data_IF_524564393872
#
_entry.id   IF_524564393872
#
_cell.length_a   1.000
_cell.length_b   1.000
_cell.length_c   1.000
_cell.angle_alpha   90.00
_cell.angle_beta   90.00
_cell.angle_gamma   90.00
#
_symmetry.space_group_name_H-M   'P 1'
#
loop_
_entity.id
_entity.type
_entity.pdbx_description
1 polymer ?
#
# COMPACT_ATOMS: atom_id res chain seq x y z
N UNK A 1 -12.58 -25.91 6.00
CA UNK A 1 -13.04 -25.11 5.53
C UNK A 1 -12.69 -23.29 4.65
N UNK A 2 -11.81 -22.63 5.93
CA UNK A 2 -11.01 -21.48 5.45
C UNK A 2 -9.83 -21.55 4.67
N UNK A 3 -9.14 -22.72 4.76
CA UNK A 3 -7.92 -23.04 4.14
C UNK A 3 -8.38 -23.49 1.97
N UNK A 4 -9.04 -24.11 1.61
CA UNK A 4 -9.32 -24.51 0.19
C UNK A 4 -9.80 -23.19 -0.13
N UNK A 5 -10.85 -22.81 0.68
CA UNK A 5 -11.25 -21.60 -0.43
C UNK A 5 -10.41 -20.19 -0.43
N UNK A 6 -9.83 -20.18 0.78
CA UNK A 6 -8.33 -19.38 0.25
C UNK A 6 -7.39 -19.89 -0.74
N UNK A 7 -6.85 -21.28 -1.12
CA UNK A 7 -5.93 -21.43 -1.85
C UNK A 7 -6.62 -20.86 -3.07
N UNK A 8 -7.83 -21.35 -3.43
CA UNK A 8 -8.51 -21.22 -4.64
C UNK A 8 -8.39 -19.61 -5.19
N UNK A 9 -9.03 -18.65 -3.87
CA UNK A 9 -9.04 -17.20 -4.44
C UNK A 9 -7.50 -16.57 -4.87
N UNK A 10 -6.30 -17.49 -4.22
CA UNK A 10 -5.11 -16.98 -4.47
C UNK A 10 -4.40 -17.34 -5.72
N UNK A 11 -4.95 -18.52 -6.39
CA UNK A 11 -4.80 -19.26 -7.65
C UNK A 11 -5.20 -18.54 -9.02
N UNK A 12 -6.87 -17.47 -8.33
CA UNK A 12 -7.52 -16.98 -9.49
C UNK A 12 -6.53 -16.11 -10.14
N UNK A 13 -7.05 -16.05 -11.41
CA UNK A 13 -6.64 -14.53 -12.57
C UNK A 13 -7.11 -13.49 -11.48
N UNK A 14 -6.51 -12.07 -11.92
CA UNK A 14 -6.77 -10.83 -11.36
C UNK A 14 -7.96 -10.48 -11.35
N UNK A 15 -8.29 -10.81 -12.59
CA UNK A 15 -9.67 -10.30 -12.87
C UNK A 15 -11.11 -10.55 -11.99
N UNK A 16 -10.49 -11.76 -11.72
CA UNK A 16 -11.73 -12.56 -10.82
C UNK A 16 -11.18 -12.28 -9.45
N UNK A 17 -10.63 -11.78 -8.83
CA UNK A 17 -10.27 -11.28 -7.50
C UNK A 17 -11.09 -9.80 -8.03
N UNK A 18 -10.72 -8.79 -8.74
CA UNK A 18 -11.08 -7.59 -8.52
C UNK A 18 -12.90 -7.83 -8.57
N UNK A 19 -13.26 -8.81 -9.58
CA UNK A 19 -14.82 -8.80 -9.47
C UNK A 19 -15.09 -9.19 -8.20
N UNK A 20 -15.09 -10.16 -7.27
CA UNK A 20 -15.26 -10.72 -5.93
C UNK A 20 -14.96 -9.76 -5.33
N UNK A 21 -13.46 -8.53 -5.11
CA UNK A 21 -14.08 -7.46 -4.07
C UNK A 21 -15.02 -6.49 -4.84
N UNK A 22 -15.05 -6.65 -5.96
CA UNK A 22 -16.33 -5.64 -5.97
C UNK A 22 -17.29 -6.03 -5.33
N UNK A 23 -18.11 -7.11 -5.54
CA UNK A 23 -19.16 -8.07 -4.72
C UNK A 23 -19.42 -7.41 -3.62
N UNK A 24 -18.21 -7.86 -2.68
CA UNK A 24 -18.28 -7.72 -1.30
C UNK A 24 -17.90 -6.39 -0.89
N UNK A 25 -17.56 -5.54 -1.43
CA UNK A 25 -17.60 -4.17 -0.97
C UNK A 25 -18.93 -3.67 -1.25
N UNK A 26 -19.67 -4.21 -2.63
CA UNK A 26 -21.27 -3.84 -2.65
C UNK A 26 -21.85 -3.95 -1.28
N UNK A 27 -22.09 -5.42 -0.95
CA UNK A 27 -22.67 -5.42 0.57
C UNK A 27 -22.22 -5.64 1.94
N UNK A 28 -20.76 -4.95 2.00
CA UNK A 28 -20.19 -4.39 2.76
C UNK A 28 -20.27 -2.85 2.67
N UNK A 29 -20.68 -2.42 1.55
CA UNK A 29 -20.87 -0.55 1.84
C UNK A 29 -21.67 -0.45 2.92
N UNK A 30 -23.32 -0.52 2.81
CA UNK A 30 -23.91 -0.08 4.16
C UNK A 30 -23.85 -0.66 5.59
N UNK A 31 -22.25 -1.29 5.84
CA UNK A 31 -22.50 -1.76 7.57
C UNK A 31 -20.90 -1.07 7.05
N UNK A 32 -20.05 -0.47 6.30
CA UNK A 32 -18.93 0.17 6.68
C UNK A 32 -18.60 1.98 6.65
N UNK A 33 -18.37 1.80 7.71
CA UNK A 33 -18.14 3.46 8.19
C UNK A 33 -16.72 3.83 7.88
N UNK A 34 -16.60 5.13 6.76
CA UNK A 34 -15.44 5.36 6.20
C UNK A 34 -14.22 5.91 6.91
N UNK A 35 -13.09 5.47 6.86
CA UNK A 35 -11.92 5.66 7.99
C UNK A 35 -11.56 4.78 9.10
N UNK A 36 -12.33 3.49 9.20
CA UNK A 36 -11.83 2.64 10.18
C UNK A 36 -10.39 1.98 10.38
N UNK A 37 -10.05 1.83 11.28
CA UNK A 37 -8.50 1.25 12.11
C UNK A 37 -8.67 0.16 11.77
N UNK A 38 -8.57 -0.57 11.18
CA UNK A 38 -7.90 -2.69 11.34
C UNK A 38 -7.13 -2.82 11.93
N UNK A 39 -7.15 -4.14 12.15
CA UNK A 39 -5.71 -4.87 12.43
C UNK A 39 -6.07 -6.02 11.51
N UNK A 40 -4.59 -6.26 10.71
CA UNK A 40 -4.14 -7.08 9.61
C UNK A 40 -3.12 -7.67 10.20
N UNK A 41 -2.11 -8.79 10.43
CA UNK A 41 -1.27 -9.16 10.70
C UNK A 41 -0.59 -8.61 11.71
N UNK A 42 -0.73 -7.98 12.93
CA UNK A 42 -0.78 -7.55 13.91
C UNK A 42 -0.21 -6.23 13.19
N UNK A 43 -0.76 -5.65 12.53
CA UNK A 43 -0.59 -3.95 12.07
C UNK A 43 -1.77 -2.89 12.34
N UNK A 44 -1.57 -2.18 12.46
CA UNK A 44 -2.76 -1.48 12.38
C UNK A 44 -3.21 -0.58 10.85
N UNK A 45 -4.05 -0.49 10.58
CA UNK A 45 -3.95 0.42 9.41
C UNK A 45 -5.00 1.18 9.45
N UNK A 46 -5.30 2.07 8.62
CA UNK A 46 -6.48 3.09 8.77
C UNK A 46 -6.60 2.53 7.00
N UNK A 47 -8.05 1.94 6.81
CA UNK A 47 -8.26 1.73 6.03
C UNK A 47 -9.60 2.59 4.67
N UNK A 48 -9.43 2.71 3.90
CA UNK A 48 -11.02 3.00 3.12
C UNK A 48 -11.01 2.11 1.71
N UNK A 49 -12.17 0.90 2.08
CA UNK A 49 -12.78 0.06 1.71
C UNK A 49 -12.96 0.61 -0.23
N UNK A 50 -13.10 2.19 -0.36
CA UNK A 50 -13.54 2.43 -1.50
C UNK A 50 -12.21 2.18 -2.37
N UNK A 51 -10.81 1.98 -1.88
CA UNK A 51 -9.39 1.30 -2.34
C UNK A 51 -8.71 0.38 -2.42
N UNK A 52 -8.43 0.28 -3.94
CA UNK A 52 -8.44 -1.68 -4.15
C UNK A 52 -7.44 -1.94 -3.38
N UNK A 53 -6.27 -1.52 -3.17
CA UNK A 53 -5.19 -1.81 -1.89
C UNK A 53 -5.65 -2.07 -0.57
N UNK A 54 -6.56 -1.15 -0.15
CA UNK A 54 -7.35 -1.46 1.42
C UNK A 54 -8.11 -2.05 1.40
N UNK A 55 -8.81 -2.62 0.09
CA UNK A 55 -9.65 -3.52 0.38
C UNK A 55 -9.04 -5.06 0.05
N UNK A 56 -7.71 -4.74 -0.91
CA UNK A 56 -7.20 -6.03 -0.71
C UNK A 56 -7.18 -6.55 0.82
N UNK A 57 -6.19 -5.71 1.17
CA UNK A 57 -5.44 -5.91 3.18
C UNK A 57 -6.42 -6.28 3.69
N UNK A 58 -7.40 -5.29 3.67
CA UNK A 58 -9.23 -5.77 4.26
C UNK A 58 -9.41 -7.04 4.30
N UNK A 59 -9.45 -7.65 3.16
CA UNK A 59 -9.78 -8.82 2.70
C UNK A 59 -9.00 -9.96 2.68
N UNK A 60 -7.89 -9.79 2.28
CA UNK A 60 -6.80 -10.90 2.22
C UNK A 60 -5.29 -10.59 3.38
N UNK A 61 -5.21 -9.47 4.02
CA UNK A 61 -3.98 -9.58 5.21
C UNK A 61 -3.06 -8.81 4.05
N UNK A 62 -1.83 -8.93 4.50
CA UNK A 62 -0.72 -7.86 4.25
C UNK A 62 0.10 -8.91 2.94
N UNK A 63 0.86 -8.59 2.55
CA UNK A 63 2.29 -9.06 1.89
C UNK A 63 3.30 -9.68 2.84
N UNK A 64 2.73 -10.31 4.03
CA UNK A 64 3.79 -10.65 5.23
C UNK A 64 4.44 -12.20 4.88
N UNK A 65 3.35 -12.70 4.54
CA UNK A 65 3.70 -14.18 3.82
C UNK A 65 4.87 -14.36 2.99
N UNK A 66 4.68 -13.56 2.01
CA UNK A 66 5.44 -13.71 0.36
C UNK A 66 7.30 -12.84 0.83
N UNK A 67 7.08 -11.55 1.79
CA UNK A 67 8.30 -10.96 2.62
C UNK A 67 9.13 -11.96 3.60
N UNK A 68 8.29 -12.68 4.08
CA UNK A 68 8.75 -13.80 5.31
C UNK A 68 9.99 -14.68 4.77
N UNK A 69 9.54 -14.89 3.18
CA UNK A 69 9.94 -15.90 2.28
C UNK A 69 11.36 -15.14 1.58
N UNK A 70 11.70 -13.90 1.85
CA UNK A 70 12.50 -13.21 1.30
C UNK A 70 13.81 -12.94 2.41
N UNK A 71 13.33 -13.66 3.61
CA UNK A 71 14.73 -14.18 4.67
C UNK A 71 15.41 -15.01 4.12
N UNK A 72 14.21 -15.84 3.66
CA UNK A 72 15.17 -16.99 3.45
C UNK A 72 16.67 -16.32 2.15
N UNK A 73 16.48 -16.04 1.85
CA UNK A 73 17.09 -14.92 0.94
C UNK A 73 18.41 -14.42 1.03
N UNK A 74 18.65 -13.83 2.84
CA UNK A 74 19.54 -13.29 3.29
C UNK A 74 19.92 -13.68 4.67
N UNK A 75 21.17 -14.32 4.64
CA UNK A 75 22.30 -14.60 5.77
C UNK A 75 22.16 -14.16 7.42
N UNK A 76 21.56 -13.16 7.12
CA UNK A 76 21.17 -12.44 8.53
C UNK A 76 20.06 -11.04 7.82
N UNK A 77 19.23 -10.32 8.72
CA UNK A 77 18.57 -9.93 8.69
C UNK A 77 19.23 -8.07 9.68
N UNK A 78 19.69 -8.67 9.98
CA UNK A 78 20.77 -7.35 10.74
C UNK A 78 21.52 -6.23 9.70
N UNK A 79 21.64 -4.70 9.84
CA UNK A 79 22.05 -3.51 8.83
C UNK A 79 21.16 -3.90 7.80
N UNK A 80 20.36 -4.72 7.19
CA UNK A 80 20.13 -4.22 5.63
C UNK A 80 19.38 -2.73 5.35
N UNK A 81 19.53 -2.48 4.11
CA UNK A 81 18.98 -1.03 3.57
C UNK A 81 18.01 -1.63 2.68
N UNK A 82 17.06 -1.66 2.87
CA UNK A 82 15.70 -1.68 2.03
C UNK A 82 15.00 -0.68 1.60
N UNK A 83 14.94 -0.80 -0.14
CA UNK A 83 14.39 0.89 -0.85
C UNK A 83 13.19 0.11 -1.54
N UNK A 84 11.79 0.95 -0.71
CA UNK A 84 10.33 0.35 -1.14
C UNK A 84 9.93 1.52 -1.96
N UNK A 85 10.01 1.73 -3.62
CA UNK A 85 9.82 2.60 -4.32
C UNK A 85 8.47 2.38 -4.65
N UNK A 86 7.21 3.21 -4.80
CA UNK A 86 6.02 3.28 -4.80
C UNK A 86 5.72 2.68 -3.36
N UNK A 87 5.84 3.30 -2.44
CA UNK A 87 5.38 2.56 -1.29
C UNK A 87 4.08 2.71 -0.61
N UNK A 88 3.12 3.58 -1.41
CA UNK A 88 1.69 3.73 -1.17
C UNK A 88 1.22 3.93 -0.11
N UNK A 89 0.61 3.61 0.27
CA UNK A 89 -0.23 3.00 2.20
C UNK A 89 1.03 2.81 3.17
N UNK A 90 2.02 2.11 2.28
CA UNK A 90 2.72 1.40 3.51
C UNK A 90 2.88 -0.11 3.20
N UNK A 91 1.57 -0.64 2.36
CA UNK A 91 1.75 -2.29 2.06
C UNK A 91 2.35 -2.80 2.05
N UNK A 92 4.13 -2.40 1.85
CA UNK A 92 4.99 -3.52 1.66
C UNK A 92 6.11 -3.12 2.92
N UNK A 93 6.23 -1.62 3.00
CA UNK A 93 7.00 -0.87 3.91
C UNK A 93 6.93 -1.61 5.24
N UNK A 94 5.84 -1.41 5.79
CA UNK A 94 5.22 -1.52 7.14
C UNK A 94 5.45 -3.12 7.49
N UNK A 95 5.07 -4.20 6.77
CA UNK A 95 5.63 -5.80 7.05
C UNK A 95 7.28 -6.23 7.04
N UNK A 96 7.51 -4.61 5.75
CA UNK A 96 9.04 -5.23 5.89
C UNK A 96 9.81 -4.73 7.00
N UNK A 97 9.14 -3.16 7.69
CA UNK A 97 9.98 -3.10 8.91
C UNK A 97 9.37 -3.82 9.74
N UNK A 98 8.65 -5.50 10.43
CA UNK A 98 7.78 -6.31 11.05
C UNK A 98 8.50 -7.28 11.40
N UNK A 99 9.02 -8.01 9.93
CA UNK A 99 9.86 -8.79 10.11
C UNK A 99 11.23 -9.08 9.72
N UNK A 100 11.50 -7.19 9.54
CA UNK A 100 13.21 -7.32 9.06
C UNK A 100 13.50 -5.95 10.39
N UNK A 101 13.80 -6.40 11.76
CA UNK A 101 13.43 -5.20 12.90
C UNK A 101 14.38 -4.84 12.91
N UNK A 102 15.52 -4.72 12.46
CA UNK A 102 17.06 -4.77 12.50
C UNK A 102 17.28 -3.55 11.20
N UNK A 103 16.54 -3.84 10.39
CA UNK A 103 17.05 -3.02 8.71
C UNK A 103 16.43 -1.99 8.74
N UNK A 104 17.41 -0.73 8.16
CA UNK A 104 16.68 0.51 7.74
C UNK A 104 15.45 0.57 6.14
N UNK A 105 14.72 1.05 6.36
CA UNK A 105 13.44 0.72 5.37
C UNK A 105 13.44 2.23 4.80
N UNK A 106 13.67 2.88 3.39
CA UNK A 106 13.45 3.73 3.24
C UNK A 106 12.09 3.89 2.04
N UNK A 107 10.84 4.40 2.56
CA UNK A 107 9.57 4.33 1.74
C UNK A 107 9.47 5.63 1.02
N UNK A 108 9.48 5.24 -0.13
CA UNK A 108 9.73 6.41 -1.47
C UNK A 108 7.95 6.70 -2.26
N UNK A 109 7.38 7.64 -1.77
CA UNK A 109 5.94 7.49 -2.04
C UNK A 109 6.09 8.89 -2.55
N UNK A 110 5.71 9.15 -4.07
CA UNK A 110 5.47 10.77 -4.67
C UNK A 110 4.02 11.28 -4.64
N UNK A 111 3.31 10.80 -4.32
CA UNK A 111 1.36 11.13 -4.01
C UNK A 111 1.55 11.56 -2.82
N UNK A 112 1.06 13.04 -3.16
CA UNK A 112 0.51 13.55 -1.82
C UNK A 112 -0.84 12.69 -0.52
N UNK A 113 -1.88 12.20 -1.64
CA UNK A 113 -2.86 11.63 -0.94
C UNK A 113 -2.21 10.22 -0.06
N UNK A 114 -1.20 9.34 -1.16
CA UNK A 114 -0.85 7.79 -0.34
C UNK A 114 0.38 8.34 0.51
N UNK A 115 1.09 8.98 0.27
CA UNK A 115 1.98 9.61 1.24
C UNK A 115 1.37 10.31 2.99
N UNK A 116 0.84 10.90 2.57
CA UNK A 116 -0.26 11.22 3.62
C UNK A 116 -0.86 9.79 4.33
N UNK A 117 -1.04 9.36 4.00
CA UNK A 117 -2.30 7.89 3.98
C UNK A 117 -1.00 6.69 4.91
N UNK A 118 -0.18 6.90 3.85
CA UNK A 118 1.43 6.18 4.78
C UNK A 118 2.02 6.43 6.17
N UNK A 119 1.91 8.03 6.14
CA UNK A 119 2.37 8.53 7.68
C UNK A 119 1.12 8.34 8.48
N UNK A 120 0.18 8.30 8.14
CA UNK A 120 -0.76 7.92 9.14
C UNK A 120 -1.03 6.69 9.14
N UNK A 121 -0.92 5.69 8.64
CA UNK A 121 -0.54 4.46 9.22
C UNK A 121 0.95 3.45 9.70
N UNK A 122 2.05 4.39 9.45
CA UNK A 122 3.35 4.50 10.45
C UNK A 122 2.99 5.09 11.57
N UNK A 123 2.27 6.23 12.13
CA UNK A 123 1.64 6.49 13.32
C UNK A 123 0.91 5.68 13.56
N UNK A 124 0.08 4.96 13.98
CA UNK A 124 -0.63 4.21 14.04
C UNK A 124 0.10 2.72 14.79
N UNK A 125 1.38 2.59 14.10
CA UNK A 125 2.63 1.13 14.62
C UNK A 125 3.89 1.93 14.85
N UNK A 126 3.89 2.99 16.57
CA UNK A 126 5.12 3.68 16.76
C UNK A 126 5.78 2.79 16.83
N UNK A 127 6.21 0.82 16.76
CA UNK A 127 6.94 0.56 17.37
C UNK A 127 8.10 0.26 15.83
N UNK A 128 7.31 0.67 14.47
CA UNK A 128 7.88 0.48 13.06
C UNK A 128 8.05 1.30 13.33
N UNK A 129 8.08 2.90 13.47
CA UNK A 129 8.26 4.31 13.07
C UNK A 129 10.07 4.48 13.38
N UNK A 130 10.71 3.26 13.97
CA UNK A 130 12.42 3.58 14.22
C UNK A 130 12.99 3.13 12.61
N UNK A 131 12.14 1.96 12.43
CA UNK A 131 12.53 1.29 10.97
C UNK A 131 12.56 2.31 9.85
N UNK A 132 11.60 3.02 9.89
CA UNK A 132 11.25 3.39 8.20
C UNK A 132 11.59 4.83 8.53
N UNK A 133 12.09 5.44 6.99
CA UNK A 133 12.34 6.71 6.73
C UNK A 133 11.57 7.13 5.63
N UNK A 134 10.60 8.14 5.32
CA UNK A 134 9.56 8.50 4.68
C UNK A 134 10.16 9.36 3.92
N UNK A 135 10.35 9.03 2.64
CA UNK A 135 10.24 10.27 1.82
C UNK A 135 9.68 10.47 0.94
N UNK A 136 9.00 11.80 0.57
CA UNK A 136 7.51 12.20 -0.71
C UNK A 136 8.38 12.67 -1.81
N UNK A 137 9.03 11.46 -2.67
CA UNK A 137 10.14 12.19 -3.71
C UNK A 137 9.23 11.13 -4.90
N UNK A 138 9.79 11.85 -6.20
CA UNK A 138 9.36 10.90 -7.75
C UNK A 138 10.83 11.12 -7.93
N UNK A 139 11.19 9.77 -8.49
CA UNK A 139 12.30 9.26 -8.86
C UNK A 139 12.17 8.80 -10.28
N UNK A 140 13.48 9.51 -10.93
CA UNK A 140 12.85 10.08 -12.69
C UNK A 140 14.43 10.06 -13.29
N UNK A 141 14.54 9.28 -14.57
CA UNK A 141 16.27 9.81 -15.29
C UNK A 141 15.97 10.65 -15.88
N UNK A 142 14.70 11.85 -16.07
CA UNK A 142 14.61 12.72 -16.70
C UNK A 142 14.30 14.60 -16.03
N UNK A 143 14.88 15.09 -16.00
CA UNK A 143 14.48 16.50 -15.06
C UNK A 143 13.29 17.58 -16.01
N UNK A 144 12.21 16.73 -16.20
CA UNK A 144 11.07 17.12 -16.22
C UNK A 144 10.12 16.94 -15.41
N UNK A 145 9.29 18.03 -15.04
CA UNK A 145 7.87 17.89 -13.99
C UNK A 145 6.85 17.32 -14.73
N UNK A 146 6.91 15.89 -14.43
CA UNK A 146 5.31 14.95 -15.45
C UNK A 146 4.26 14.98 -14.03
N UNK A 147 3.04 14.86 -14.68
CA UNK A 147 2.04 14.63 -14.01
C UNK A 147 2.42 13.07 -13.73
N UNK A 148 2.11 12.10 -12.63
CA UNK A 148 1.67 10.73 -12.51
C UNK A 148 0.92 10.06 -12.46
N UNK A 149 0.31 8.80 -13.10
CA UNK A 149 -0.46 8.70 -13.31
C UNK A 149 -0.75 7.67 -11.44
N UNK A 150 -1.48 7.93 -10.85
CA UNK A 150 -1.86 6.87 -9.72
C UNK A 150 -3.07 6.22 -9.61
N UNK A 151 -3.44 5.09 -8.95
CA UNK A 151 -4.49 4.37 -9.46
C UNK A 151 -5.58 4.56 -8.55
N UNK A 152 -5.58 5.82 -7.70
CA UNK A 152 -6.49 6.05 -6.68
C UNK A 152 -7.67 7.40 -7.33
N UNK A 153 -8.86 6.88 -6.98
CA UNK A 153 -9.81 7.38 -7.26
C UNK A 153 -10.34 8.77 -6.31
N UNK A 154 -10.05 10.42 -6.86
CA UNK A 154 -10.21 11.02 -6.03
C UNK A 154 -12.31 11.30 -6.38
N UNK A 155 -12.76 11.08 -5.63
CA UNK A 155 -14.08 11.55 -5.31
C UNK A 155 -14.02 13.18 -5.39
N UNK A 156 -13.20 14.23 -5.60
CA UNK A 156 -13.80 15.20 -5.92
C UNK A 156 -14.34 15.73 -7.19
N UNK A 157 -15.62 16.28 -6.66
CA UNK A 157 -16.89 16.08 -7.62
C UNK A 157 -17.14 16.74 -8.94
N UNK A 158 -15.67 16.48 -9.68
CA UNK A 158 -15.50 17.31 -11.28
C UNK A 158 -15.14 16.27 -12.16
N UNK A 159 -14.51 15.21 -11.82
CA UNK A 159 -14.34 14.04 -12.95
C UNK A 159 -15.27 12.56 -12.70
N UNK A 160 -16.59 12.91 -13.24
CA UNK A 160 -17.31 11.46 -13.14
C UNK A 160 -17.03 10.48 -14.72
N UNK A 161 -16.04 10.98 -15.25
CA UNK A 161 -15.75 10.34 -16.31
C UNK A 161 -14.55 9.43 -16.68
N UNK A 162 -13.72 8.79 -15.91
CA UNK A 162 -12.16 8.18 -15.66
C UNK A 162 -12.36 6.97 -14.71
N UNK A 163 -13.26 6.35 -14.35
CA UNK A 163 -13.32 5.23 -13.46
C UNK A 163 -12.27 3.84 -13.79
N UNK A 164 -11.36 4.13 -14.42
CA UNK A 164 -10.62 2.85 -15.10
C UNK A 164 -9.17 2.98 -15.06
N UNK A 165 -8.55 4.37 -14.88
CA UNK A 165 -7.19 4.76 -15.52
C UNK A 165 -6.08 5.27 -14.51
N UNK A 166 -6.61 5.48 -13.40
CA UNK A 166 -6.31 6.37 -12.19
C UNK A 166 -6.22 8.07 -12.31
N UNK A 167 -6.08 9.00 -11.37
CA UNK A 167 -6.19 10.20 -11.57
C UNK A 167 -4.68 10.65 -11.90
N UNK A 168 -4.45 11.64 -12.69
CA UNK A 168 -3.50 12.15 -13.15
C UNK A 168 -2.86 13.03 -11.53
N UNK A 169 -1.78 12.92 -11.27
CA UNK A 169 -1.48 14.01 -10.36
C UNK A 169 -0.15 14.71 -10.60
N UNK A 170 -0.52 15.93 -10.39
CA UNK A 170 0.82 17.19 -10.41
C UNK A 170 1.86 16.47 -9.44
N UNK A 171 3.27 16.78 -9.64
CA UNK A 171 4.01 16.30 -8.54
C UNK A 171 4.76 18.09 -8.47
N UNK A 172 4.59 18.77 -7.30
CA UNK A 172 4.84 19.90 -7.10
C UNK A 172 6.19 20.18 -6.42
N UNK A 173 6.71 19.32 -5.66
CA UNK A 173 7.64 18.69 -5.16
C UNK A 173 8.92 17.82 -5.45
N UNK A 174 10.07 18.12 -5.12
CA UNK A 174 10.89 17.40 -4.60
C UNK A 174 10.85 16.00 -5.98
N UNK A 175 11.64 16.19 -6.88
CA UNK A 175 12.16 15.25 -7.72
C UNK A 175 13.55 15.18 -7.62
N UNK A 176 14.08 14.04 -7.64
CA UNK A 176 15.75 13.26 -7.60
C UNK A 176 15.71 12.78 -8.53
N UNK A 177 16.77 13.18 -9.71
CA UNK A 177 17.20 12.54 -10.97
C UNK A 177 18.22 11.27 -9.93
N UNK A 178 17.97 10.20 -10.61
CA UNK A 178 19.40 9.15 -10.76
C UNK A 178 19.67 9.20 -12.09
#
# INVERSE_FOLDING_TARGET
VSNFLWYIIIKMKTKYKILIAKIISFFLKPFYKKNQIHIRDGIKWHLDLNEGIDLSIFLFGTSEKKIKNLKYLFKSDSGLTIIDIGANIGSISLPLAKIFNKSKIFAIEPTNYAFKKLNKNLNLNKHLKKNIFLNQLFLSKVKRPKEVWSSWNFTDNKDKHKQHLGSLHSIKKNLIYL
#
